data_IF_690505435764
#
_entry.id   IF_690505435764
#
_cell.length_a   1.000
_cell.length_b   1.000
_cell.length_c   1.000
_cell.angle_alpha   90.00
_cell.angle_beta   90.00
_cell.angle_gamma   90.00
#
_symmetry.space_group_name_H-M   'P 1'
#
loop_
_entity.id
_entity.type
_entity.pdbx_description
1 polymer ?
#
# COMPACT_ATOMS: atom_id res chain seq x y z
N UNK A 1 11.68 22.28 5.12
CA UNK A 1 12.13 21.74 4.01
C UNK A 1 13.01 22.88 3.34
N UNK A 2 13.83 22.37 2.64
CA UNK A 2 14.38 23.49 1.68
C UNK A 2 13.51 23.05 0.26
N UNK A 3 13.20 24.13 -0.32
CA UNK A 3 12.88 23.59 -1.87
C UNK A 3 13.23 23.17 -2.99
N UNK A 4 14.67 23.13 -2.20
CA UNK A 4 15.67 21.74 -3.55
C UNK A 4 14.98 20.23 -2.96
N UNK A 5 14.35 20.00 -1.42
CA UNK A 5 14.66 18.60 -1.41
C UNK A 5 13.08 18.23 -1.45
N UNK A 6 12.25 19.27 -1.84
CA UNK A 6 11.11 18.88 -2.45
C UNK A 6 10.82 18.38 -3.62
N UNK A 7 11.55 19.11 -4.73
CA UNK A 7 11.95 19.26 -6.14
C UNK A 7 12.82 17.71 -6.17
N UNK A 8 13.99 16.73 -5.62
CA UNK A 8 14.36 16.01 -5.45
C UNK A 8 13.40 15.36 -5.21
N UNK A 9 12.26 14.68 -4.25
CA UNK A 9 11.71 14.03 -3.78
C UNK A 9 10.44 13.48 -5.41
N UNK A 10 9.91 14.85 -5.28
CA UNK A 10 9.16 15.25 -6.76
C UNK A 10 9.46 13.94 -8.05
N UNK A 11 10.57 14.71 -7.93
CA UNK A 11 11.67 14.08 -9.91
C UNK A 11 11.74 12.69 -9.10
N UNK A 12 11.92 11.94 -8.25
CA UNK A 12 12.21 10.34 -7.85
C UNK A 12 10.92 9.87 -7.88
N UNK A 13 9.97 10.41 -7.35
CA UNK A 13 8.23 9.98 -7.74
C UNK A 13 7.89 10.17 -9.21
N UNK A 14 8.35 11.23 -10.04
CA UNK A 14 8.05 10.91 -11.35
C UNK A 14 8.75 10.31 -11.94
N UNK A 15 10.05 9.12 -11.73
CA UNK A 15 10.67 8.41 -12.04
C UNK A 15 9.75 7.18 -11.93
N UNK A 16 9.87 6.61 -10.79
CA UNK A 16 8.99 5.43 -10.43
C UNK A 16 7.62 5.17 -10.53
N UNK A 17 6.97 6.05 -10.82
CA UNK A 17 5.36 6.63 -10.84
C UNK A 17 5.58 6.07 -12.57
N UNK A 18 6.32 6.58 -13.12
CA UNK A 18 6.53 6.47 -14.86
C UNK A 18 6.32 5.10 -14.87
N UNK A 19 7.31 4.61 -14.53
CA UNK A 19 7.42 3.19 -14.89
C UNK A 19 6.36 2.06 -14.33
N UNK A 20 5.71 2.55 -13.37
CA UNK A 20 4.50 1.83 -13.33
C UNK A 20 3.63 2.27 -13.83
N UNK A 21 3.49 3.32 -14.14
CA UNK A 21 1.93 3.25 -15.08
C UNK A 21 2.17 2.83 -16.81
N UNK A 22 3.53 2.95 -17.41
CA UNK A 22 3.77 2.07 -18.47
C UNK A 22 3.64 0.72 -18.26
N UNK A 23 4.16 -0.06 -17.26
CA UNK A 23 3.45 -1.54 -16.91
C UNK A 23 1.94 -1.85 -16.66
N UNK A 24 1.57 -0.73 -15.91
CA UNK A 24 0.12 -0.57 -15.75
C UNK A 24 -0.51 -1.11 -17.30
N UNK A 25 -0.22 -0.13 -17.99
CA UNK A 25 -1.14 0.08 -19.45
C UNK A 25 -0.82 -1.35 -20.35
N UNK A 26 0.25 -1.93 -19.99
CA UNK A 26 0.64 -3.62 -20.59
C UNK A 26 -0.13 -4.44 -20.09
N UNK A 27 0.11 -4.09 -18.03
CA UNK A 27 -1.41 -5.26 -17.77
C UNK A 27 -2.64 -4.80 -17.99
N UNK A 28 -3.03 -4.30 -18.11
CA UNK A 28 -4.52 -3.51 -18.17
C UNK A 28 -4.79 -4.14 -19.81
N UNK A 29 -4.28 -4.19 -20.68
CA UNK A 29 -4.36 -4.96 -22.20
C UNK A 29 -4.47 -6.44 -22.05
N UNK A 30 -3.34 -7.14 -21.30
CA UNK A 30 -3.02 -8.36 -21.25
C UNK A 30 -4.51 -8.61 -20.27
N UNK A 31 -5.13 -7.99 -19.67
CA UNK A 31 -6.24 -8.07 -18.55
C UNK A 31 -7.50 -8.96 -19.59
N UNK A 32 -7.56 -7.64 -20.40
CA UNK A 32 -8.49 -7.56 -21.52
C UNK A 32 -8.80 -9.48 -22.30
N UNK A 33 -7.45 -9.99 -22.39
CA UNK A 33 -7.36 -11.46 -22.49
C UNK A 33 -7.28 -12.46 -21.86
N UNK A 34 -6.68 -12.36 -20.26
CA UNK A 34 -7.12 -13.11 -18.97
C UNK A 34 -7.57 -12.62 -18.00
N UNK A 35 -8.87 -12.38 -18.04
CA UNK A 35 -9.99 -11.51 -17.35
C UNK A 35 -9.92 -12.56 -15.70
N UNK A 36 -9.58 -13.58 -15.73
CA UNK A 36 -9.28 -14.52 -14.49
C UNK A 36 -8.27 -14.53 -14.28
N UNK A 37 -6.60 -14.22 -14.52
CA UNK A 37 -5.57 -14.01 -13.88
C UNK A 37 -5.74 -13.24 -12.41
N UNK A 38 -5.78 -13.97 -11.39
CA UNK A 38 -4.92 -13.63 -10.08
C UNK A 38 -3.85 -12.44 -9.80
N UNK A 39 -2.68 -13.38 -10.92
CA UNK A 39 -1.34 -12.53 -10.42
C UNK A 39 -1.25 -11.34 -10.89
N UNK A 40 -1.84 -11.29 -12.37
CA UNK A 40 -2.25 -9.73 -13.01
C UNK A 40 -3.31 -8.61 -12.37
N UNK A 41 -4.40 -9.18 -11.30
CA UNK A 41 -5.19 -8.20 -10.94
C UNK A 41 -4.53 -7.76 -9.70
N UNK A 42 -3.73 -8.82 -8.93
CA UNK A 42 -2.75 -8.35 -7.90
C UNK A 42 -1.88 -7.36 -8.42
N UNK A 43 -1.08 -7.97 -9.46
CA UNK A 43 -0.12 -6.68 -10.01
C UNK A 43 -0.24 -5.69 -10.13
N UNK A 44 -1.77 -5.60 -10.89
CA UNK A 44 -2.14 -4.46 -11.27
C UNK A 44 -2.71 -3.70 -10.25
N UNK A 45 -3.65 -4.04 -8.85
CA UNK A 45 -4.22 -3.11 -7.77
C UNK A 45 -2.64 -2.51 -6.93
N UNK A 46 -1.64 -3.75 -6.97
CA UNK A 46 -0.06 -3.02 -6.09
C UNK A 46 -0.06 -1.60 -7.20
N UNK A 47 0.50 -1.64 -8.03
CA UNK A 47 0.80 -0.60 -9.17
C UNK A 47 -0.23 0.85 -8.73
N UNK A 48 -1.39 0.66 -8.81
CA UNK A 48 -2.28 1.65 -8.58
C UNK A 48 -2.05 2.02 -6.98
N UNK A 49 -1.78 1.48 -6.12
CA UNK A 49 -1.57 1.62 -4.68
C UNK A 49 -0.60 1.75 -4.26
N UNK A 50 0.84 1.67 -5.11
CA UNK A 50 2.49 2.31 -4.88
C UNK A 50 2.04 3.91 -5.37
N UNK A 51 1.26 4.04 -6.59
CA UNK A 51 1.06 5.47 -7.35
C UNK A 51 0.53 6.39 -6.54
N UNK A 52 -0.39 5.97 -5.62
CA UNK A 52 -1.43 6.58 -5.10
C UNK A 52 -0.73 7.04 -3.90
N UNK A 53 -0.13 6.31 -3.39
CA UNK A 53 1.17 6.26 -2.49
C UNK A 53 1.98 7.71 -2.22
N UNK A 54 2.64 7.52 -3.03
CA UNK A 54 3.76 8.73 -3.90
C UNK A 54 3.22 9.66 -3.82
N UNK A 55 2.05 9.75 -4.69
CA UNK A 55 1.24 10.84 -4.84
C UNK A 55 0.53 11.70 -3.33
N UNK A 56 0.24 10.57 -2.79
CA UNK A 56 -0.61 10.91 -1.45
C UNK A 56 0.91 11.73 -0.35
N UNK A 57 1.67 11.66 -0.54
CA UNK A 57 3.06 11.73 0.39
C UNK A 57 2.98 13.25 -0.45
N UNK A 58 3.22 13.51 -1.75
CA UNK A 58 3.08 14.98 -2.59
C UNK A 58 2.04 15.92 -2.59
N UNK A 59 0.83 15.37 -1.89
CA UNK A 59 -0.03 15.76 -1.40
C UNK A 59 -0.48 16.03 -3.14
N UNK A 60 -0.48 15.34 -4.30
CA UNK A 60 -1.15 15.45 -5.49
C UNK A 60 -2.55 14.83 -5.23
N UNK A 61 -3.83 15.54 -4.75
CA UNK A 61 -5.03 15.02 -4.52
C UNK A 61 -5.57 14.18 -5.55
N UNK A 62 -5.73 14.65 -6.49
CA UNK A 62 -6.03 14.41 -8.22
C UNK A 62 -5.75 13.55 -8.27
N UNK A 63 -4.36 12.91 -8.44
CA UNK A 63 -3.82 11.71 -9.02
C UNK A 63 -4.21 10.47 -7.33
N UNK A 64 -4.06 11.17 -6.25
CA UNK A 64 -4.52 10.08 -5.07
C UNK A 64 -6.19 9.69 -5.43
N UNK A 65 -6.77 11.03 -5.68
CA UNK A 65 -8.58 10.38 -5.46
C UNK A 65 -8.51 9.22 -6.72
N UNK A 66 -8.37 9.76 -8.27
CA UNK A 66 -8.09 8.94 -9.15
C UNK A 66 -7.82 7.57 -9.07
N UNK A 67 -6.42 7.25 -8.48
CA UNK A 67 -5.53 5.56 -7.91
C UNK A 67 -6.42 5.33 -7.25
N UNK A 68 -7.12 5.95 -5.90
CA UNK A 68 -7.56 5.17 -5.35
C UNK A 68 -9.20 4.27 -5.52
N UNK A 69 -10.11 4.67 -6.07
CA UNK A 69 -11.07 4.55 -7.01
C UNK A 69 -10.92 3.34 -7.45
N UNK A 70 -9.48 3.53 -8.55
CA UNK A 70 -9.43 2.72 -9.58
C UNK A 70 -8.76 1.29 -8.91
N UNK A 71 -7.76 1.25 -7.82
CA UNK A 71 -7.71 0.32 -6.67
C UNK A 71 -8.73 0.04 -6.15
N UNK A 72 -9.94 0.66 -5.71
CA UNK A 72 -10.92 -0.76 -5.14
C UNK A 72 -11.48 -1.18 -6.03
N UNK A 73 -11.57 -0.53 -7.22
CA UNK A 73 -12.28 -1.39 -8.69
C UNK A 73 -11.98 -2.99 -8.45
N UNK A 74 -10.46 -2.57 -8.39
CA UNK A 74 -9.39 -4.11 -8.30
C UNK A 74 -9.12 -4.88 -6.99
N UNK A 75 -9.77 -4.24 -5.83
CA UNK A 75 -9.90 -4.79 -4.88
C UNK A 75 -10.91 -5.49 -4.56
N UNK A 76 -12.01 -5.33 -5.46
CA UNK A 76 -13.46 -6.29 -5.50
C UNK A 76 -13.24 -7.06 -6.40
N UNK A 77 -12.64 -6.82 -8.13
CA UNK A 77 -12.19 -8.01 -8.68
C UNK A 77 -11.22 -9.03 -8.13
N UNK A 78 -10.48 -8.92 -7.04
CA UNK A 78 -9.73 -10.46 -6.42
C UNK A 78 -9.96 -10.92 -5.55
N UNK A 79 -11.25 -10.09 -5.25
CA UNK A 79 -11.77 -10.89 -4.05
C UNK A 79 -13.14 -11.37 -4.91
N UNK A 80 -13.30 -11.60 -5.92
CA UNK A 80 -13.99 -12.35 -6.79
C UNK A 80 -15.40 -12.00 -6.63
N UNK A 81 -15.46 -10.98 -6.23
CA UNK A 81 -17.14 -10.21 -5.61
C UNK A 81 -18.04 -9.58 -7.18
N UNK A 82 -16.54 -9.33 -7.98
CA UNK A 82 -17.49 -8.41 -9.61
C UNK A 82 -16.24 -9.47 -10.17
N UNK A 83 -17.04 -9.72 -11.84
CA UNK A 83 -16.48 -10.06 -13.05
C UNK A 83 -15.61 -9.33 -13.33
N UNK A 84 -14.63 -9.10 -14.11
CA UNK A 84 -14.33 -8.25 -15.26
C UNK A 84 -15.24 -8.55 -16.42
N UNK A 85 -15.24 -7.14 -17.14
CA UNK A 85 -16.76 -7.09 -18.36
C UNK A 85 -15.42 -5.97 -19.32
N UNK A 86 -15.89 -6.04 -20.17
CA UNK A 86 -15.50 -4.51 -21.38
C UNK A 86 -15.75 -3.40 -20.70
N UNK A 87 -17.19 -3.66 -20.37
CA UNK A 87 -17.64 -2.31 -19.74
C UNK A 87 -16.23 -1.55 -18.74
N UNK A 88 -16.23 -2.02 -18.16
CA UNK A 88 -15.35 -2.39 -16.43
C UNK A 88 -14.39 -1.93 -17.36
N UNK A 89 -13.72 -2.87 -18.35
CA UNK A 89 -12.32 -2.48 -18.62
C UNK A 89 -12.05 -1.15 -19.68
N UNK A 90 -12.97 -0.36 -20.41
CA UNK A 90 -12.92 0.80 -21.09
C UNK A 90 -12.98 1.84 -20.01
N UNK A 91 -13.52 1.59 -18.76
CA UNK A 91 -13.49 2.64 -18.05
C UNK A 91 -12.58 2.81 -17.23
N UNK A 92 -12.00 1.91 -16.63
CA UNK A 92 -10.57 1.66 -16.08
C UNK A 92 -8.94 2.32 -16.99
N UNK A 93 -9.60 2.25 -18.56
CA UNK A 93 -8.68 2.41 -19.42
C UNK A 93 -8.90 3.94 -19.79
N UNK A 94 -9.45 4.76 -19.57
CA UNK A 94 -10.25 6.03 -19.06
C UNK A 94 -9.40 6.29 -18.15
N UNK A 95 -9.18 5.70 -16.94
CA UNK A 95 -9.24 6.27 -15.78
C UNK A 95 -7.28 6.51 -15.83
N UNK A 96 -6.90 5.00 -16.59
CA UNK A 96 -5.57 5.17 -16.65
C UNK A 96 -4.87 6.18 -17.16
N UNK A 97 -5.92 6.42 -18.91
CA UNK A 97 -5.29 7.39 -19.78
C UNK A 97 -5.37 9.31 -18.83
N UNK A 98 -6.47 9.28 -17.93
CA UNK A 98 -6.74 10.43 -16.74
C UNK A 98 -5.62 10.75 -16.11
N UNK A 99 -5.35 9.23 -15.42
CA UNK A 99 -3.79 9.10 -14.29
C UNK A 99 -2.36 9.54 -15.18
N UNK A 100 -2.39 9.50 -16.63
CA UNK A 100 -1.60 9.88 -17.56
C UNK A 100 -1.17 11.23 -17.58
N UNK A 101 -2.46 11.96 -18.35
CA UNK A 101 -2.65 13.12 -18.42
C UNK A 101 -1.98 13.97 -17.08
N UNK A 102 -2.72 13.24 -15.88
CA UNK A 102 -2.65 14.01 -14.54
C UNK A 102 -0.84 14.01 -14.20
N UNK A 103 -0.41 13.39 -14.75
CA UNK A 103 1.07 12.93 -14.49
C UNK A 103 2.16 13.42 -15.43
N UNK A 104 1.27 14.00 -16.69
CA UNK A 104 2.15 14.93 -17.12
C UNK A 104 2.14 15.95 -17.10
N UNK A 105 0.91 16.69 -16.62
CA UNK A 105 0.64 17.97 -16.12
C UNK A 105 1.87 17.94 -14.70
N UNK A 106 1.98 17.14 -13.86
CA UNK A 106 3.07 17.06 -12.89
C UNK A 106 4.16 17.12 -13.13
N UNK A 107 4.59 16.13 -14.13
CA UNK A 107 6.25 16.57 -15.36
C UNK A 107 6.19 18.13 -15.29
N UNK A 108 5.12 18.97 -15.57
CA UNK A 108 5.42 19.96 -16.51
C UNK A 108 5.01 20.93 -15.29
N UNK A 109 5.49 20.60 -13.86
CA UNK A 109 5.17 21.64 -12.84
C UNK A 109 3.87 22.11 -12.73
N UNK A 110 3.04 21.45 -13.27
CA UNK A 110 1.51 22.35 -13.61
C UNK A 110 0.38 21.57 -12.87
N UNK A 111 -0.37 22.14 -12.32
CA UNK A 111 -1.48 21.29 -11.39
C UNK A 111 -2.12 20.68 -11.74
N UNK A 112 -2.16 19.16 -11.55
CA UNK A 112 -2.90 18.66 -12.13
C UNK A 112 -4.64 18.97 -12.54
N UNK A 113 -5.14 18.56 -13.25
CA UNK A 113 -6.83 18.43 -13.17
C UNK A 113 -7.34 17.26 -12.70
N UNK A 114 -8.27 17.75 -12.13
CA UNK A 114 -9.00 16.73 -11.63
C UNK A 114 -9.47 15.28 -12.50
N UNK A 115 -10.15 14.08 -12.08
CA UNK A 115 -10.96 13.13 -13.38
C UNK A 115 -12.28 14.13 -12.85
N UNK A 116 -13.22 13.53 -14.51
CA UNK A 116 -14.03 14.47 -14.26
C UNK A 116 -15.15 13.63 -13.46
N UNK A 117 -16.35 14.10 -13.02
CA UNK A 117 -17.27 13.79 -11.99
C UNK A 117 -17.67 12.40 -12.71
N UNK A 118 -18.10 12.13 -13.58
CA UNK A 118 -18.60 11.17 -14.24
C UNK A 118 -17.98 9.87 -14.26
N UNK A 119 -16.66 9.97 -14.72
CA UNK A 119 -15.78 8.84 -14.50
C UNK A 119 -16.06 8.65 -13.06
N UNK A 120 -14.93 9.20 -12.10
CA UNK A 120 -15.25 8.76 -10.45
C UNK A 120 -16.50 8.05 -10.05
N UNK A 121 -17.69 8.72 -10.95
CA UNK A 121 -19.09 7.92 -10.35
C UNK A 121 -19.22 6.34 -10.98
N UNK A 122 -18.53 6.48 -12.49
CA UNK A 122 -18.75 5.23 -12.95
C UNK A 122 -17.83 4.39 -12.42
N UNK A 123 -16.43 4.03 -11.91
CA UNK A 123 -15.12 3.99 -11.43
C UNK A 123 -15.87 3.52 -9.91
N UNK A 124 -16.45 4.36 -9.40
CA UNK A 124 -17.29 4.09 -7.70
C UNK A 124 -18.31 2.76 -7.81
N UNK A 125 -19.20 3.42 -9.07
CA UNK A 125 -19.99 2.02 -9.42
C UNK A 125 -19.34 0.83 -9.62
N UNK A 126 -18.28 0.59 -10.26
CA UNK A 126 -17.76 -0.50 -10.55
C UNK A 126 -16.91 -0.72 -9.54
N UNK A 127 -16.66 -0.20 -8.58
CA UNK A 127 -15.97 -0.77 -7.16
C UNK A 127 -17.66 -1.00 -6.53
N UNK A 128 -18.57 -1.66 -6.38
CA UNK A 128 -19.49 -2.07 -6.19
C UNK A 128 -19.24 -3.91 -5.63
N UNK A 129 -19.57 -4.91 -5.09
CA UNK A 129 -20.19 -6.40 -5.47
C UNK A 129 -21.15 -6.56 -6.57
N UNK A 130 -20.77 -7.09 -7.45
CA UNK A 130 -22.06 -7.53 -8.66
C UNK A 130 -23.43 -7.86 -8.05
N UNK A 131 -24.20 -6.91 -8.21
CA UNK A 131 -25.64 -7.16 -7.69
C UNK A 131 -25.99 -6.60 -6.54
N UNK A 132 -24.81 -5.51 -6.33
CA UNK A 132 -25.46 -4.28 -5.14
C UNK A 132 -25.82 -3.32 -5.90
N UNK A 133 -26.63 -3.08 -7.30
CA UNK A 133 -27.34 -2.34 -7.67
C UNK A 133 -28.58 -2.37 -6.92
N UNK A 134 -28.57 -0.45 -6.15
CA UNK A 134 -30.22 0.04 -5.59
C UNK A 134 -31.06 -0.97 -6.59
N UNK A 135 -32.05 -1.79 -6.15
CA UNK A 135 -32.94 -2.42 -6.87
C UNK A 135 -33.84 -1.13 -7.77
N UNK A 136 -33.63 -0.43 -9.15
CA UNK A 136 -34.94 0.18 -9.55
C UNK A 136 -36.45 -0.81 -9.03
N UNK A 137 -37.08 0.42 -8.84
CA UNK A 137 -38.26 -0.17 -8.31
C UNK A 137 -39.16 -0.80 -9.16
N UNK A 138 -38.81 -2.18 -8.84
CA UNK A 138 -39.62 -2.95 -9.64
C UNK A 138 -41.37 -2.70 -9.63
N UNK A 139 -41.85 -2.65 -10.82
CA UNK A 139 -43.54 -1.74 -10.62
C UNK A 139 -44.33 -3.05 -10.11
N UNK A 140 -44.74 -3.42 -9.20
CA UNK A 140 -45.78 -4.62 -9.03
C UNK A 140 -47.25 -4.48 -9.66
N UNK A 141 -47.64 -5.38 -10.30
CA UNK A 141 -49.25 -5.47 -10.74
C UNK A 141 -50.09 -4.96 -9.74
N UNK A 142 -50.92 -4.67 -9.87
CA UNK A 142 -51.73 -4.10 -8.81
C UNK A 142 -52.66 -5.72 -8.12
N UNK A 143 -52.53 -5.50 -7.04
CA UNK A 143 -53.02 -7.02 -6.36
C UNK A 143 -54.50 -5.98 -5.80
N UNK A 144 -55.63 -6.71 -5.45
CA UNK A 144 -56.95 -6.40 -5.06
C UNK A 144 -56.98 -6.46 -3.55
N UNK A 145 -57.57 -5.24 -3.36
CA UNK A 145 -58.16 -5.22 -1.66
C UNK A 145 -59.48 -5.86 -1.52
N UNK A 146 -59.46 -7.02 -0.40
CA UNK A 146 -60.60 -6.51 0.83
C UNK A 146 -60.16 -6.45 2.45
N UNK A 147 -60.79 -6.70 3.14
CA UNK A 147 -60.96 -5.56 3.88
C UNK A 147 -60.28 -6.01 5.82
N UNK A 148 -60.24 -4.60 6.42
CA UNK A 148 -59.73 -4.86 7.74
C UNK A 148 -60.65 -5.55 9.17
N UNK A 149 -60.10 -5.64 9.31
CA UNK A 149 -61.13 -5.24 11.55
C UNK A 149 -59.65 -5.94 12.66
N UNK A 150 -59.86 -5.56 13.82
CA UNK A 150 -58.73 -4.74 14.61
C UNK A 150 -58.15 -5.70 15.65
N UNK A 151 -57.37 -5.03 16.33
CA UNK A 151 -57.01 -5.20 17.54
C UNK A 151 -56.45 -6.39 18.55
N UNK A 152 -55.26 -6.21 19.15
CA UNK A 152 -54.48 -5.77 20.59
C UNK A 152 -52.95 -6.19 20.15
N UNK A 153 -52.38 -4.59 20.80
CA UNK A 153 -50.95 -4.37 21.11
C UNK A 153 -50.09 -5.31 22.21
N UNK A 154 -48.46 -5.37 22.07
CA UNK A 154 -47.93 -5.50 23.16
C UNK A 154 -46.52 -4.84 23.38
N UNK A 155 -46.11 -3.86 24.34
CA UNK A 155 -45.35 -3.43 24.71
C UNK A 155 -44.27 -3.95 24.30
N UNK A 156 -43.04 -3.33 23.78
CA UNK A 156 -41.51 -3.64 24.70
C UNK A 156 -40.71 -2.50 23.48
N UNK A 157 -39.55 -2.25 23.57
CA UNK A 157 -38.56 -1.53 22.89
C UNK A 157 -37.41 -2.74 22.78
N UNK A 158 -37.13 -3.19 21.93
CA UNK A 158 -35.79 -4.31 22.07
C UNK A 158 -34.81 -2.96 21.58
N UNK A 159 -34.09 -3.21 22.82
CA UNK A 159 -32.71 -2.09 22.53
C UNK A 159 -31.51 -3.33 21.81
N UNK A 160 -31.00 -2.95 20.78
CA UNK A 160 -30.46 -3.83 19.90
C UNK A 160 -29.21 -3.38 20.73
N UNK A 161 -27.70 -4.51 21.28
CA UNK A 161 -26.81 -4.70 21.48
C UNK A 161 -25.72 -4.21 20.78
N UNK A 162 -25.94 -2.74 20.67
CA UNK A 162 -24.73 -2.47 20.09
C UNK A 162 -23.46 -2.57 21.08
N UNK A 163 -22.20 -2.97 20.55
CA UNK A 163 -21.15 -3.26 21.68
C UNK A 163 -20.21 -1.80 21.78
N UNK A 164 -20.90 -0.58 22.04
CA UNK A 164 -20.52 0.97 22.26
C UNK A 164 -20.24 0.40 23.96
N UNK A 165 -18.90 0.28 24.35
CA UNK A 165 -18.65 0.72 25.62
C UNK A 165 -18.88 1.60 25.99
N UNK A 166 -20.00 1.79 26.68
CA UNK A 166 -19.99 3.38 27.42
C UNK A 166 -18.38 4.08 28.26
N UNK A 167 -18.23 5.34 28.15
CA UNK A 167 -17.14 6.04 28.93
C UNK A 167 -16.78 5.95 30.31
N UNK A 168 -18.22 5.35 31.15
CA UNK A 168 -18.58 5.08 32.80
C UNK A 168 -17.61 3.66 32.62
N UNK A 169 -17.95 2.62 31.94
CA UNK A 169 -17.11 1.36 31.93
C UNK A 169 -15.85 1.16 31.56
N UNK A 170 -15.50 1.98 30.23
CA UNK A 170 -14.29 2.47 30.24
C UNK A 170 -13.05 3.15 31.69
N UNK A 171 -13.80 4.15 31.94
CA UNK A 171 -13.23 4.67 33.55
C UNK A 171 -12.94 4.14 34.52
N UNK A 172 -13.56 2.29 34.56
CA UNK A 172 -13.45 2.05 35.73
C UNK A 172 -12.50 0.90 35.63
N UNK A 173 -12.51 0.42 34.03
CA UNK A 173 -11.41 -0.12 33.19
C UNK A 173 -9.93 0.41 33.63
N UNK A 174 -10.08 1.64 33.47
CA UNK A 174 -8.70 2.34 33.38
C UNK A 174 -8.18 2.42 35.22
N UNK A 175 -9.33 2.51 36.26
CA UNK A 175 -8.74 2.84 37.62
C UNK A 175 -8.54 1.53 38.00
N UNK A 176 -8.98 0.17 37.32
CA UNK A 176 -8.56 -1.60 37.60
C UNK A 176 -6.79 -1.29 37.31
N UNK A 177 -6.69 -0.73 36.04
CA UNK A 177 -5.40 -1.17 35.93
C UNK A 177 -4.37 0.15 36.52
N UNK A 178 -4.66 1.23 37.04
CA UNK A 178 -3.61 2.23 37.70
C UNK A 178 -4.04 1.91 39.15
N UNK A 179 -4.96 1.45 39.80
CA UNK A 179 -4.85 0.51 41.39
C UNK A 179 -3.72 0.11 41.69
N UNK A 180 -2.26 0.05 41.58
CA UNK A 180 -1.17 -0.01 41.84
C UNK A 180 -0.24 0.83 42.61
N UNK A 181 -0.39 2.24 43.15
CA UNK A 181 0.39 2.98 44.10
C UNK A 181 0.09 2.46 45.84
N UNK A 182 1.62 1.95 46.69
CA UNK A 182 2.52 2.64 46.52
C UNK A 182 3.19 1.74 47.92
N UNK A 183 4.62 1.66 48.06
CA UNK A 183 5.55 3.31 48.34
C UNK A 183 6.97 3.33 47.95
N UNK A 184 7.42 4.73 48.07
CA UNK A 184 8.19 5.21 48.57
C UNK A 184 9.06 4.60 49.62
N UNK A 185 9.98 4.12 49.15
CA UNK A 185 11.12 4.35 50.72
C UNK A 185 13.13 4.10 49.67
N UNK A 186 13.73 5.18 50.20
CA UNK A 186 15.29 5.16 50.04
C UNK A 186 15.90 5.52 49.31
N UNK A 187 16.58 7.25 49.33
CA UNK A 187 17.57 7.38 48.42
C UNK A 187 19.03 6.56 48.50
N UNK A 188 19.75 6.13 47.50
CA UNK A 188 21.01 6.21 47.52
C UNK A 188 21.74 6.05 46.62
N UNK A 189 22.61 7.51 46.42
CA UNK A 189 24.61 7.89 45.66
C UNK A 189 24.28 7.13 44.60
N UNK A 190 24.77 7.48 43.67
CA UNK A 190 25.18 7.43 42.52
C UNK A 190 27.21 6.85 42.64
N UNK A 191 27.49 6.07 41.74
CA UNK A 191 28.17 7.60 41.06
C UNK A 191 28.33 7.42 39.56
N UNK A 192 28.46 8.69 38.78
CA UNK A 192 28.82 9.00 37.15
C UNK A 192 29.81 8.38 36.74
N UNK A 193 29.88 7.75 35.25
CA UNK A 193 30.48 8.09 34.45
C UNK A 193 30.43 6.98 33.51
N UNK A 194 30.49 7.55 31.81
CA UNK A 194 30.37 8.57 30.95
C UNK A 194 29.09 8.30 29.97
N UNK A 195 28.87 8.96 29.03
CA UNK A 195 28.11 9.04 27.99
C UNK A 195 28.81 8.42 27.00
N UNK A 196 28.70 6.98 26.26
CA UNK A 196 28.88 6.33 25.51
C UNK A 196 27.56 5.70 25.14
N UNK A 197 26.83 5.83 23.83
CA UNK A 197 25.60 5.81 23.37
C UNK A 197 25.31 4.40 22.73
N UNK A 198 26.18 3.15 23.52
CA UNK A 198 26.42 1.80 22.94
C UNK A 198 25.95 0.94 24.26
N UNK A 199 24.57 0.30 24.12
CA UNK A 199 23.98 -0.16 25.28
C UNK A 199 25.08 -1.28 25.03
N UNK A 200 25.51 -2.26 26.53
CA UNK A 200 26.29 -3.54 26.32
C UNK A 200 25.07 -4.72 25.86
N UNK A 201 25.63 -5.85 25.18
CA UNK A 201 25.19 -7.10 24.79
C UNK A 201 24.56 -7.23 26.01
N UNK A 202 24.83 -7.57 27.35
CA UNK A 202 24.34 -7.73 28.44
C UNK A 202 23.25 -7.13 29.06
N UNK A 203 22.89 -5.79 28.91
CA UNK A 203 22.13 -5.03 28.68
C UNK A 203 21.04 -5.36 27.95
N UNK A 204 21.55 -4.92 26.78
CA UNK A 204 20.68 -5.35 26.13
C UNK A 204 19.86 -7.19 26.40
N UNK A 205 20.36 -7.91 26.05
CA UNK A 205 19.73 -9.44 27.12
C UNK A 205 19.06 -8.93 27.87
N UNK A 206 19.11 -8.04 29.06
CA UNK A 206 18.51 -8.33 30.24
C UNK A 206 17.12 -7.32 29.65
N UNK A 207 17.10 -6.56 29.24
CA UNK A 207 16.00 -5.91 28.55
C UNK A 207 15.11 -6.37 27.56
N UNK A 208 15.79 -7.56 26.57
CA UNK A 208 14.92 -8.53 26.04
C UNK A 208 14.49 -9.41 26.84
N UNK A 209 14.58 -10.31 27.96
CA UNK A 209 14.70 -10.81 28.86
C UNK A 209 13.11 -9.99 29.78
N UNK A 210 13.57 -9.32 30.08
CA UNK A 210 12.27 -8.01 30.81
C UNK A 210 11.16 -8.17 29.92
N UNK A 211 11.24 -7.58 28.47
CA UNK A 211 10.05 -8.02 27.36
C UNK A 211 9.48 -8.59 27.20
N UNK A 212 10.12 -10.12 27.08
CA UNK A 212 9.76 -11.35 26.30
C UNK A 212 9.56 -12.31 27.33
N UNK A 213 10.00 -11.94 28.31
CA UNK A 213 10.26 -13.37 29.28
C UNK A 213 11.53 -14.17 29.14
N UNK A 214 12.35 -14.46 30.56
CA UNK A 214 13.47 -15.12 30.75
C UNK A 214 13.93 -16.22 29.28
N UNK A 215 14.56 -15.94 28.58
CA UNK A 215 15.25 -17.21 27.55
C UNK A 215 14.32 -17.08 26.43
N UNK A 216 14.13 -16.65 25.82
CA UNK A 216 13.25 -16.65 24.74
C UNK A 216 14.16 -16.07 23.66
N UNK A 217 15.00 -15.52 23.60
CA UNK A 217 16.38 -15.26 22.63
C UNK A 217 17.59 -15.56 23.16
N UNK A 218 18.04 -16.56 22.29
CA UNK A 218 19.56 -17.22 22.10
C UNK A 218 20.02 -16.31 20.72
N UNK A 219 21.01 -15.72 21.07
CA UNK A 219 21.80 -15.40 19.81
C UNK A 219 22.68 -16.49 19.70
N UNK A 220 22.82 -16.46 18.03
CA UNK A 220 24.06 -17.77 17.47
C UNK A 220 25.08 -17.67 18.30
N UNK A 221 25.64 -18.45 18.61
CA UNK A 221 27.67 -18.27 19.03
C UNK A 221 27.94 -17.55 18.02
N UNK A 222 28.38 -16.57 18.38
CA UNK A 222 30.06 -16.15 17.00
C UNK A 222 30.98 -16.48 17.90
N UNK A 223 31.35 -18.04 17.39
CA UNK A 223 32.72 -18.32 17.85
C UNK A 223 33.84 -17.74 17.54
N UNK A 224 34.44 -17.11 17.67
CA UNK A 224 35.95 -16.15 18.02
C UNK A 224 36.33 -17.06 18.16
N UNK A 225 37.53 -17.53 17.30
CA UNK A 225 38.91 -17.98 17.51
C UNK A 225 39.97 -17.63 15.90
N UNK A 226 40.77 -17.47 16.86
CA UNK A 226 41.68 -16.25 15.20
C UNK A 226 42.34 -18.05 14.19
N UNK A 227 42.12 -17.95 12.69
CA UNK A 227 42.63 -18.71 11.84
C UNK A 227 43.46 -17.93 10.94
N UNK A 228 44.55 -18.02 11.34
CA UNK A 228 45.74 -17.37 10.54
C UNK A 228 45.66 -18.18 8.99
N UNK A 229 45.36 -17.06 7.67
CA UNK A 229 45.65 -17.91 6.89
C UNK A 229 47.19 -17.56 6.13
N UNK A 230 48.06 -18.58 5.62
CA UNK A 230 49.19 -18.19 4.70
C UNK A 230 48.73 -18.20 3.35
N UNK A 231 49.62 -16.79 3.20
CA UNK A 231 49.55 -16.56 1.63
C UNK A 231 50.12 -17.26 0.61
N UNK A 232 49.48 -18.18 -0.31
CA UNK A 232 49.69 -18.45 -1.14
C UNK A 232 49.52 -17.84 -2.53
N UNK A 233 50.51 -17.71 -3.38
CA UNK A 233 50.39 -17.15 -4.92
C UNK A 233 50.37 -17.90 -6.13
N UNK A 234 49.35 -17.62 -6.77
CA UNK A 234 49.42 -17.78 -8.31
C UNK A 234 49.07 -16.99 -8.69
N UNK A 235 49.81 -16.55 -9.91
CA UNK A 235 49.64 -15.62 -11.23
C UNK A 235 48.87 -16.31 -12.47
N UNK A 236 48.16 -15.66 -13.54
CA UNK A 236 46.92 -15.32 -14.14
C UNK A 236 46.52 -16.21 -15.38
N UNK A 237 45.04 -16.57 -15.40
CA UNK A 237 44.24 -16.98 -16.31
C UNK A 237 43.40 -15.93 -16.91
N UNK A 238 43.66 -16.20 -18.35
CA UNK A 238 42.68 -14.86 -19.37
C UNK A 238 41.42 -15.49 -19.55
N UNK A 239 41.09 -14.53 -20.01
CA UNK A 239 39.29 -14.65 -20.73
C UNK A 239 38.18 -14.53 -19.87
N UNK A 240 37.51 -13.37 -19.91
CA UNK A 240 35.94 -12.71 -20.57
C UNK A 240 35.67 -11.06 -20.14
N UNK A 241 36.26 -10.48 -21.69
CA UNK A 241 35.67 -9.40 -21.62
C UNK A 241 34.35 -9.93 -21.83
N UNK A 242 33.47 -8.83 -21.38
CA UNK A 242 33.18 -7.25 -21.32
C UNK A 242 32.47 -6.77 -22.83
N UNK A 243 31.20 -6.99 -22.96
CA UNK A 243 30.90 -6.77 -23.97
C UNK A 243 30.47 -5.31 -24.68
N UNK A 244 31.96 -4.67 -24.53
CA UNK A 244 32.02 -3.55 -25.12
C UNK A 244 32.40 -3.36 -26.42
N UNK A 245 31.42 -2.64 -27.80
CA UNK A 245 31.59 -2.86 -28.84
C UNK A 245 32.62 -1.48 -29.00
N UNK A 246 33.65 -1.86 -29.27
CA UNK A 246 34.89 -0.74 -29.87
C UNK A 246 34.29 0.13 -30.86
N UNK A 247 34.90 1.28 -30.20
CA UNK A 247 34.27 2.97 -31.73
C UNK A 247 34.45 1.79 -33.04
N UNK A 248 35.33 1.71 -33.35
CA UNK A 248 35.76 0.92 -34.58
C UNK A 248 35.03 0.30 -35.42
N UNK A 249 34.29 -0.52 -34.48
CA UNK A 249 33.10 -1.80 -34.81
C UNK A 249 31.84 -1.05 -34.52
N UNK A 250 31.48 -0.01 -33.42
CA UNK A 250 30.45 1.02 -34.19
C UNK A 250 30.07 1.75 -35.34
N UNK A 251 31.32 2.18 -35.75
CA UNK A 251 31.22 3.42 -36.92
C UNK A 251 30.98 2.58 -38.36
N UNK A 252 31.83 1.12 -37.96
CA UNK A 252 31.04 0.28 -39.53
C UNK A 252 29.80 -0.39 -39.05
N UNK A 253 28.89 0.03 -38.32
CA UNK A 253 27.66 -0.76 -38.45
C UNK A 253 26.32 0.59 -38.76
N UNK A 254 27.29 1.69 -38.65
CA UNK A 254 26.43 2.76 -39.06
C UNK A 254 26.91 3.07 -40.03
N UNK A 255 28.24 2.62 -40.99
CA UNK A 255 28.25 2.83 -42.67
C UNK A 255 27.37 1.72 -43.18
N UNK A 256 27.34 0.62 -42.45
CA UNK A 256 25.68 -0.57 -43.16
C UNK A 256 24.67 -0.23 -43.31
N UNK A 257 24.30 0.86 -42.39
CA UNK A 257 22.50 1.19 -42.09
C UNK A 257 22.84 1.90 -43.19
N UNK A 258 23.43 3.02 -43.36
CA UNK A 258 23.45 4.04 -44.12
C UNK A 258 23.94 4.29 -45.60
N UNK A 259 24.29 2.88 -45.80
CA UNK A 259 24.97 3.13 -47.43
C UNK A 259 24.05 2.64 -48.62
#
# INVERSE_FOLDING_TARGET
MSFDADEEILQDFLVEAGEILEQLSEQLVELESRPDDMDLLNAIFRGFHTVKGGAGFLQLNALVECCHIAENVFDILRKGERRVSSELMDVVLQALDTVNAMFDQVREQSEPTPATPELLAALARLAEPEGAEPAEPVQAPPAAVPPAEPAAPPEAPAQSASSDITDDEFEQLLDALQGDEAPASAVAEAPAAPAGDEISDAEFEALLDQLHGKGKFVPPAVSAEPAQVPAEAVEPAAAAAGDDISDDEFEALLDELHG
#
